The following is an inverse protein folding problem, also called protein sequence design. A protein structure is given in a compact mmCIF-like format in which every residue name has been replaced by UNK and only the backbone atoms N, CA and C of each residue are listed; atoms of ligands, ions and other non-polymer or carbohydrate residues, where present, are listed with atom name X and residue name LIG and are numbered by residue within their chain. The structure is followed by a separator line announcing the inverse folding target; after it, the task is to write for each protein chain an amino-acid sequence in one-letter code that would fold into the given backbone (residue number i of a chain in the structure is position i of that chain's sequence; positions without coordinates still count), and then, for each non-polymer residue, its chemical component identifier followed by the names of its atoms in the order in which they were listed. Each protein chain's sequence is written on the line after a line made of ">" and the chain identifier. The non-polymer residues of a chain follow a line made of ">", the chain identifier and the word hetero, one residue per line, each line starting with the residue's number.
data_IF_294948205926
#
_entry.id   IF_294948205926
#
_cell.length_a   1.000
_cell.length_b   1.000
_cell.length_c   1.000
_cell.angle_alpha   90.00
_cell.angle_beta   90.00
_cell.angle_gamma   90.00
#
_symmetry.space_group_name_H-M   'P 1'
#
loop_
_entity.id
_entity.type
_entity.pdbx_description
1 polymer ?
#
# COMPACT_ATOMS: atom_id res chain seq x y z
N UNK A 1 -6.02 -18.40 -20.38
CA UNK A 1 -5.49 -18.12 -19.49
C UNK A 1 -4.61 -16.83 -20.34
N UNK A 2 -4.32 -15.75 -20.17
CA UNK A 2 -3.34 -14.39 -21.23
C UNK A 2 -2.53 -14.58 -20.03
N UNK A 3 -1.33 -15.29 -21.07
CA UNK A 3 -0.17 -14.92 -20.75
C UNK A 3 0.34 -13.31 -20.22
N UNK A 4 0.68 -12.80 -19.30
CA UNK A 4 0.89 -11.00 -19.08
C UNK A 4 2.69 -10.95 -19.51
N UNK A 5 3.33 -10.46 -20.45
CA UNK A 5 4.57 -10.39 -20.38
C UNK A 5 4.71 -8.68 -20.29
N UNK A 6 5.96 -8.38 -19.28
CA UNK A 6 6.11 -7.11 -18.91
C UNK A 6 7.56 -6.88 -19.80
N UNK A 7 7.86 -5.44 -20.06
CA UNK A 7 8.77 -4.93 -21.42
C UNK A 7 9.32 -3.85 -20.13
N UNK A 8 10.04 -4.05 -19.53
CA UNK A 8 10.83 -3.39 -18.60
C UNK A 8 11.52 -1.82 -19.57
N UNK A 9 12.17 -1.13 -19.16
CA UNK A 9 13.05 0.28 -19.41
C UNK A 9 13.83 0.40 -20.61
N UNK A 10 14.90 -0.92 -20.29
CA UNK A 10 15.27 -1.06 -21.90
C UNK A 10 15.31 -2.19 -22.24
N UNK A 11 13.81 -2.61 -22.65
CA UNK A 11 12.74 -3.46 -23.55
C UNK A 11 13.12 -4.57 -23.37
N UNK A 12 13.59 -5.35 -21.99
CA UNK A 12 13.85 -6.68 -21.61
C UNK A 12 12.34 -7.25 -21.60
N UNK A 13 12.05 -8.17 -21.98
CA UNK A 13 10.64 -9.22 -21.64
C UNK A 13 10.93 -10.18 -20.82
N UNK A 14 9.95 -9.96 -19.60
CA UNK A 14 9.62 -10.67 -18.35
C UNK A 14 9.33 -11.91 -18.66
N UNK A 15 9.87 -12.88 -17.85
CA UNK A 15 8.91 -14.35 -17.98
C UNK A 15 7.75 -13.98 -17.68
N UNK A 16 7.04 -14.67 -18.78
CA UNK A 16 5.08 -14.87 -18.66
C UNK A 16 4.54 -15.10 -17.72
N UNK A 17 3.66 -14.15 -16.72
CA UNK A 17 3.22 -14.60 -15.69
C UNK A 17 2.17 -14.93 -15.66
N UNK A 18 1.36 -15.29 -14.77
CA UNK A 18 -0.05 -15.48 -14.25
C UNK A 18 -1.16 -14.42 -13.64
N UNK A 19 -2.39 -13.75 -14.28
CA UNK A 19 -3.47 -13.47 -13.69
C UNK A 19 -3.23 -14.25 -12.20
N UNK A 20 -3.54 -15.77 -12.13
CA UNK A 20 -3.33 -15.79 -10.78
C UNK A 20 -2.15 -16.05 -9.85
N UNK A 21 -0.68 -15.50 -10.15
CA UNK A 21 0.54 -15.12 -9.29
C UNK A 21 0.16 -13.87 -8.69
N UNK A 22 -1.09 -12.90 -9.90
CA UNK A 22 -0.58 -11.74 -9.00
C UNK A 22 -1.97 -11.60 -7.92
N UNK A 23 -2.50 -12.08 -7.96
CA UNK A 23 -3.54 -12.63 -6.92
C UNK A 23 -2.91 -13.06 -5.48
N UNK A 24 -1.51 -13.25 -5.51
CA UNK A 24 -0.84 -14.25 -4.36
C UNK A 24 0.25 -13.15 -3.72
N UNK A 25 0.09 -11.69 -3.84
CA UNK A 25 0.95 -10.74 -3.54
C UNK A 25 0.48 -10.32 -2.33
N UNK A 26 -1.26 -9.63 -2.17
CA UNK A 26 -1.94 -9.00 -1.00
C UNK A 26 -2.53 -9.45 0.30
N UNK A 27 -2.10 -9.92 1.32
CA UNK A 27 -3.35 -9.69 2.02
C UNK A 27 -4.07 -8.99 2.07
N UNK A 28 -5.27 -8.94 1.51
CA UNK A 28 -7.19 -8.70 1.83
C UNK A 28 -7.50 -8.75 0.60
N UNK A 29 -8.36 -9.76 0.08
CA UNK A 29 -8.78 -10.58 -1.28
C UNK A 29 -10.15 -9.64 -1.17
N UNK A 30 -10.56 -9.19 -0.04
CA UNK A 30 -12.12 -9.62 0.25
C UNK A 30 -13.16 -8.58 -0.92
N UNK A 31 -12.68 -7.09 -0.62
CA UNK A 31 -12.83 -6.03 -0.60
C UNK A 31 -12.30 -4.87 -2.45
N UNK A 32 -11.66 -5.89 -3.06
CA UNK A 32 -11.36 -5.70 -4.35
C UNK A 32 -12.32 -5.06 -5.21
N UNK A 33 -11.62 -4.15 -5.99
CA UNK A 33 -13.21 -3.61 -6.58
C UNK A 33 -13.10 -4.26 -8.15
N UNK A 34 -14.05 -4.66 -8.95
CA UNK A 34 -14.40 -5.80 -9.47
C UNK A 34 -13.37 -5.38 -11.18
N UNK A 35 -12.91 -4.00 -11.34
CA UNK A 35 -11.77 -3.72 -12.09
C UNK A 35 -10.76 -3.33 -12.27
N UNK A 36 -10.14 -3.86 -10.82
CA UNK A 36 -8.93 -4.17 -10.05
C UNK A 36 -7.90 -4.79 -11.07
N UNK A 37 -8.70 -5.95 -11.20
CA UNK A 37 -7.60 -6.28 -11.77
C UNK A 37 -7.46 -6.14 -13.51
N UNK A 38 -7.86 -5.33 -14.32
CA UNK A 38 -7.70 -4.93 -15.66
C UNK A 38 -6.95 -3.74 -15.58
N UNK A 39 -7.09 -2.79 -14.59
CA UNK A 39 -6.47 -1.90 -14.02
C UNK A 39 -4.99 -2.13 -13.54
N UNK A 40 -5.14 -3.24 -13.01
CA UNK A 40 -3.45 -3.79 -12.76
C UNK A 40 -2.75 -4.12 -14.05
N UNK A 41 -3.53 -4.69 -14.81
CA UNK A 41 -2.74 -5.24 -16.17
C UNK A 41 -2.57 -3.66 -16.55
N UNK A 42 -3.40 -3.06 -16.82
CA UNK A 42 -3.20 -1.86 -17.85
C UNK A 42 -1.90 -0.51 -17.43
N UNK A 43 -2.16 -0.34 -15.93
CA UNK A 43 -1.02 0.61 -15.47
C UNK A 43 0.54 -0.48 -15.58
N UNK A 44 0.41 -1.85 -15.78
CA UNK A 44 1.88 -2.02 -15.73
C UNK A 44 2.18 -2.10 -16.73
N UNK A 45 1.80 -2.64 -18.01
CA UNK A 45 1.93 -2.27 -19.61
C UNK A 45 2.06 -1.21 -19.68
N UNK A 46 1.34 0.16 -19.71
CA UNK A 46 1.18 1.61 -19.98
C UNK A 46 2.20 2.12 -19.08
N UNK A 47 3.09 1.34 -18.13
CA UNK A 47 4.15 2.16 -17.31
C UNK A 47 3.76 3.42 -16.52
N UNK A 48 2.35 4.02 -16.58
CA UNK A 48 1.79 4.87 -16.03
C UNK A 48 0.66 4.49 -14.99
N UNK A 49 0.37 5.26 -13.79
CA UNK A 49 -0.33 5.12 -12.85
C UNK A 49 -0.94 6.80 -12.64
N UNK A 50 -2.31 7.42 -12.97
CA UNK A 50 -2.67 8.17 -11.91
C UNK A 50 -4.32 8.23 -11.91
N UNK A 51 -5.13 8.63 -11.18
CA UNK A 51 -6.53 8.38 -10.80
C UNK A 51 -7.53 9.02 -11.86
N UNK A 52 -6.59 10.03 -13.18
CA UNK A 52 -7.31 10.51 -13.98
C UNK A 52 -7.33 9.51 -14.98
N UNK A 53 -6.04 8.90 -15.35
CA UNK A 53 -5.71 7.94 -16.58
C UNK A 53 -6.64 7.02 -16.26
N UNK A 54 -6.92 6.02 -15.02
CA UNK A 54 -7.93 5.04 -14.48
C UNK A 54 -9.28 5.46 -14.84
N UNK A 55 -9.20 7.13 -14.33
CA UNK A 55 -10.76 7.34 -14.79
C UNK A 55 -11.47 7.20 -16.09
N UNK A 56 -10.36 7.69 -16.88
CA UNK A 56 -10.46 7.38 -18.48
C UNK A 56 -10.39 6.21 -19.22
N UNK A 57 -9.25 5.70 -18.64
CA UNK A 57 -9.17 3.82 -19.51
C UNK A 57 -10.25 3.25 -19.31
N UNK A 58 -11.16 2.92 -17.72
CA UNK A 58 -12.03 2.37 -17.59
C UNK A 58 -13.19 2.88 -17.58
N UNK A 59 -13.49 3.92 -17.93
CA UNK A 59 -14.93 5.10 -17.85
C UNK A 59 -15.68 4.91 -16.61
N UNK A 60 -14.72 4.85 -15.69
CA UNK A 60 -15.41 5.39 -14.11
C UNK A 60 -15.35 6.06 -13.89
N UNK A 61 -15.72 6.61 -12.66
CA UNK A 61 -15.83 7.66 -11.88
C UNK A 61 -14.53 7.87 -10.83
N UNK A 62 -14.43 9.17 -10.52
CA UNK A 62 -13.00 9.68 -9.97
C UNK A 62 -12.95 8.73 -8.41
N UNK A 63 -13.81 8.62 -7.79
CA UNK A 63 -13.61 7.86 -6.22
C UNK A 63 -13.35 6.49 -6.66
N UNK A 64 -13.59 5.64 -7.37
CA UNK A 64 -13.29 4.13 -7.83
C UNK A 64 -12.40 4.34 -8.50
N UNK A 65 -12.03 5.20 -9.67
CA UNK A 65 -10.74 4.79 -9.80
C UNK A 65 -9.59 5.24 -9.04
N UNK A 66 -9.70 6.34 -7.80
CA UNK A 66 -9.03 6.72 -6.85
C UNK A 66 -9.01 5.40 -6.12
N UNK A 67 -9.70 4.91 -5.55
CA UNK A 67 -9.95 3.26 -4.84
C UNK A 67 -9.14 2.39 -5.49
N UNK A 68 -9.29 2.42 -7.11
CA UNK A 68 -8.33 1.18 -8.15
C UNK A 68 -7.03 1.94 -7.99
N UNK A 69 -6.16 3.33 -7.48
CA UNK A 69 -5.58 3.36 -7.29
C UNK A 69 -4.30 3.01 -5.79
N UNK A 70 -5.21 3.16 -4.97
CA UNK A 70 -4.56 2.98 -3.43
C UNK A 70 -4.84 1.29 -3.26
N UNK A 71 -5.41 0.59 -4.17
CA UNK A 71 -5.61 -1.08 -4.17
C UNK A 71 -4.53 -1.44 -4.66
N UNK A 72 -3.72 -0.63 -6.13
CA UNK A 72 -2.81 -0.82 -6.95
C UNK A 72 -1.38 -0.67 -5.92
N UNK A 73 -1.34 0.65 -4.87
CA UNK A 73 -0.37 1.01 -4.00
C UNK A 73 -0.33 -0.04 -3.28
N UNK A 74 -1.27 -0.15 -2.59
CA UNK A 74 -1.48 -1.13 -0.82
C UNK A 74 -0.72 -2.81 -1.21
N UNK A 75 -0.59 -2.98 -2.77
CA UNK A 75 0.00 -4.41 -3.47
C UNK A 75 1.24 -3.94 -3.80
N UNK A 76 1.73 -2.69 -3.89
CA UNK A 76 2.92 -2.19 -4.48
C UNK A 76 3.37 -2.43 -5.74
N UNK A 77 1.89 -2.66 -6.57
CA UNK A 77 2.26 -2.09 -8.07
C UNK A 77 2.96 -0.70 -8.48
N UNK A 78 1.89 0.36 -7.53
CA UNK A 78 2.16 1.34 -7.49
C UNK A 78 3.15 1.93 -6.65
N UNK A 79 4.04 3.07 -6.37
CA UNK A 79 4.36 3.97 -5.67
C UNK A 79 3.38 4.78 -4.66
N UNK A 80 3.70 4.91 -3.50
CA UNK A 80 3.28 6.57 -2.72
C UNK A 80 3.37 7.14 -3.50
N UNK A 81 2.47 8.35 -3.64
CA UNK A 81 2.43 9.91 -4.97
C UNK A 81 3.27 10.19 -4.56
N UNK A 82 4.41 11.04 -4.86
CA UNK A 82 5.48 11.84 -4.77
C UNK A 82 4.72 13.68 -4.24
N UNK A 83 5.59 14.60 -4.06
CA UNK A 83 5.41 15.71 -4.10
C UNK A 83 4.35 16.19 -4.96
N UNK A 84 4.67 15.74 -6.01
CA UNK A 84 3.69 16.04 -7.27
C UNK A 84 2.55 15.44 -7.92
N UNK A 85 2.50 14.27 -6.72
CA UNK A 85 1.50 13.48 -7.12
C UNK A 85 1.56 12.47 -7.72
N UNK A 86 3.01 12.41 -8.55
CA UNK A 86 3.52 11.27 -9.67
C UNK A 86 3.19 10.32 -9.04
N UNK A 87 3.28 9.20 -9.75
CA UNK A 87 3.02 7.80 -9.13
C UNK A 87 4.16 6.46 -10.00
N UNK A 88 5.31 6.38 -9.48
CA UNK A 88 6.15 5.22 -10.24
C UNK A 88 5.43 4.08 -10.15
N UNK A 89 5.53 3.22 -11.52
CA UNK A 89 4.86 1.49 -11.68
C UNK A 89 6.13 1.04 -11.29
N UNK A 90 5.89 -0.10 -10.43
CA UNK A 90 7.10 -0.89 -10.36
C UNK A 90 7.34 -1.76 -11.74
N UNK A 91 8.57 -1.58 -12.10
CA UNK A 91 9.18 -2.79 -13.11
C UNK A 91 8.93 -4.11 -12.70
N UNK A 92 9.09 -4.99 -14.00
CA UNK A 92 8.65 -5.76 -13.91
C UNK A 92 9.75 -6.88 -13.48
N UNK A 93 10.73 -6.26 -12.57
CA UNK A 93 12.12 -7.11 -11.91
C UNK A 93 11.23 -6.92 -10.56
N UNK A 94 10.80 -5.69 -10.50
CA UNK A 94 10.55 -5.42 -9.08
C UNK A 94 9.43 -6.29 -8.46
N UNK A 95 8.39 -6.50 -9.41
CA UNK A 95 7.13 -6.90 -9.13
C UNK A 95 7.64 -8.72 -9.07
N UNK A 96 8.48 -8.99 -10.30
CA UNK A 96 8.47 -10.51 -9.98
C UNK A 96 9.80 -10.54 -9.21
N UNK A 97 10.49 -10.02 -8.74
CA UNK A 97 11.21 -10.40 -7.10
C UNK A 97 10.05 -9.78 -5.66
N UNK A 98 9.15 -9.58 -5.67
CA UNK A 98 8.29 -9.64 -4.64
C UNK A 98 7.50 -10.57 -4.62
N UNK A 99 6.84 -11.16 -6.08
CA UNK A 99 6.69 -12.43 -6.05
C UNK A 99 7.09 -13.73 -5.70
N UNK A 100 8.62 -13.82 -5.99
CA UNK A 100 9.94 -14.69 -5.93
C UNK A 100 9.84 -14.61 -4.04
N UNK A 101 10.19 -13.59 -3.71
CA UNK A 101 10.21 -13.33 -2.49
C UNK A 101 9.16 -14.08 -1.44
N UNK A 102 7.83 -13.47 -1.70
CA UNK A 102 6.32 -14.01 -1.25
C UNK A 102 6.30 -15.37 -1.92
N UNK A 103 7.06 -15.78 -2.43
CA UNK A 103 6.17 -17.81 -3.15
C UNK A 103 6.96 -18.14 -2.12
N UNK A 104 8.75 -17.80 -1.87
CA UNK A 104 9.74 -18.65 -0.57
C UNK A 104 9.12 -18.11 0.27
N UNK A 105 8.39 -17.19 0.97
CA UNK A 105 8.32 -16.74 2.14
C UNK A 105 6.73 -17.73 2.73
N UNK A 106 6.18 -17.71 1.56
CA UNK A 106 5.08 -19.64 1.59
C UNK A 106 5.13 -20.40 1.62
N UNK A 107 6.31 -20.20 0.72
CA UNK A 107 6.94 -22.25 0.95
C UNK A 107 7.38 -22.37 2.15
N UNK A 108 8.12 -21.23 2.82
CA UNK A 108 9.19 -21.69 4.05
C UNK A 108 7.86 -21.64 5.71
N UNK A 109 7.22 -20.72 5.20
CA UNK A 109 5.89 -20.73 6.21
C UNK A 109 5.19 -22.24 5.57
N UNK A 110 4.90 -22.51 4.61
CA UNK A 110 4.32 -23.86 4.35
C UNK A 110 4.73 -25.19 5.06
N UNK A 111 5.95 -25.04 4.69
CA UNK A 111 7.60 -26.44 5.33
C UNK A 111 7.29 -26.02 6.83
N UNK A 112 7.20 -24.78 7.74
CA UNK A 112 7.36 -24.80 8.62
C UNK A 112 6.29 -25.27 9.25
N UNK A 113 4.89 -24.68 9.27
CA UNK A 113 3.56 -25.38 9.55
C UNK A 113 3.72 -26.94 9.29
N UNK A 114 3.91 -27.14 8.08
CA UNK A 114 3.85 -29.20 7.94
C UNK A 114 5.07 -29.80 8.83
N UNK A 115 6.21 -29.00 9.43
CA UNK A 115 7.11 -29.68 10.18
C UNK A 115 6.23 -29.79 11.47
N UNK A 116 5.67 -28.40 12.17
CA UNK A 116 4.79 -28.03 13.07
C UNK A 116 3.51 -29.83 12.98
N UNK A 117 2.98 -29.84 11.88
CA UNK A 117 1.91 -30.60 11.73
C UNK A 117 2.54 -32.28 11.84
N UNK A 118 3.74 -32.54 11.32
CA UNK A 118 3.94 -33.76 11.65
C UNK A 118 5.20 -34.02 12.85
N UNK A 119 5.57 -33.13 13.28
CA UNK A 119 5.67 -33.34 14.45
C UNK A 119 4.74 -33.34 15.79
N UNK A 120 3.13 -32.92 15.43
CA UNK A 120 2.24 -33.56 16.23
C UNK A 120 2.14 -35.18 15.92
N UNK A 121 2.41 -35.31 15.05
CA UNK A 121 1.52 -36.57 14.60
C UNK A 121 2.71 -37.54 14.20
N UNK A 122 4.07 -37.29 14.20
CA UNK A 122 4.92 -38.20 14.28
C UNK A 122 5.16 -39.48 15.62
N UNK A 123 6.19 -40.32 15.04
CA UNK A 123 6.82 -40.91 16.46
C UNK A 123 7.61 -40.93 16.82
N UNK A 124 7.53 -40.29 18.51
CA UNK A 124 8.85 -39.14 19.33
C UNK A 124 10.08 -40.10 18.68
N UNK A 125 10.79 -39.00 18.25
CA UNK A 125 12.25 -39.93 17.50
C UNK A 125 13.38 -39.87 19.24
N UNK A 126 14.27 -40.52 19.21
CA UNK A 126 15.23 -40.99 20.35
C UNK A 126 15.59 -38.96 20.81
N UNK A 127 15.50 -38.42 21.95
CA UNK A 127 16.29 -37.20 22.27
C UNK A 127 17.43 -37.24 21.87
N UNK A 128 17.64 -36.72 20.83
CA UNK A 128 19.10 -36.20 20.98
C UNK A 128 19.30 -34.38 21.10
N UNK A 129 19.88 -34.13 22.16
CA UNK A 129 19.98 -32.52 22.61
C UNK A 129 20.36 -31.79 22.07
N UNK A 130 21.44 -32.32 20.84
CA UNK A 130 22.08 -31.23 20.27
C UNK A 130 21.21 -30.26 19.19
N UNK A 131 20.13 -31.46 18.47
CA UNK A 131 19.44 -30.51 17.41
C UNK A 131 18.01 -30.10 18.27
N UNK A 132 17.95 -30.19 19.49
CA UNK A 132 16.93 -28.91 20.04
C UNK A 132 17.70 -28.17 20.17
N UNK A 133 19.09 -27.99 21.16
CA UNK A 133 19.11 -26.32 21.30
C UNK A 133 19.32 -25.84 19.82
N UNK A 134 19.84 -26.03 18.70
CA UNK A 134 20.04 -25.49 17.57
C UNK A 134 18.48 -24.82 16.91
N UNK A 135 17.67 -25.68 17.02
CA UNK A 135 16.06 -24.93 16.71
C UNK A 135 15.56 -24.07 17.67
N UNK A 136 16.27 -24.39 18.65
CA UNK A 136 15.78 -23.68 19.95
C UNK A 136 16.06 -21.96 19.84
N UNK A 137 17.46 -22.09 19.37
CA UNK A 137 18.17 -20.86 19.08
C UNK A 137 17.75 -19.76 17.78
N UNK A 138 17.41 -20.82 16.76
CA UNK A 138 16.81 -20.35 15.61
C UNK A 138 15.50 -19.53 15.61
N UNK A 139 14.59 -20.27 16.30
CA UNK A 139 13.16 -19.65 16.90
C UNK A 139 13.34 -18.45 18.08
N UNK A 140 14.82 -18.69 18.40
CA UNK A 140 14.59 -17.49 19.37
C UNK A 140 14.68 -15.58 18.94
N UNK A 141 15.53 -16.33 17.98
CA UNK A 141 16.16 -15.09 17.32
C UNK A 141 15.22 -14.37 16.50
N UNK A 142 14.12 -15.80 15.31
CA UNK A 142 12.89 -14.48 14.89
C UNK A 142 11.94 -14.44 15.86
N UNK A 143 11.75 -14.61 17.13
CA UNK A 143 10.91 -14.44 17.94
C UNK A 143 11.62 -12.93 18.64
N UNK A 144 12.78 -12.58 18.67
CA UNK A 144 13.16 -11.53 18.94
C UNK A 144 13.17 -10.35 17.91
N UNK A 145 13.29 -10.82 16.91
CA UNK A 145 12.76 -9.50 15.77
C UNK A 145 11.44 -9.34 15.48
N UNK A 146 10.93 -10.45 15.89
CA UNK A 146 9.16 -9.89 16.06
C UNK A 146 8.79 -9.33 16.98
N UNK A 147 9.45 -9.33 18.34
CA UNK A 147 9.46 -8.48 19.23
C UNK A 147 10.14 -6.89 18.83
N UNK A 148 10.91 -6.30 18.56
CA UNK A 148 11.73 -5.58 18.00
C UNK A 148 10.57 -4.66 16.75
N UNK A 149 10.03 -5.79 16.21
CA UNK A 149 9.40 -4.99 15.30
C UNK A 149 8.00 -4.46 15.77
N UNK A 150 7.08 -5.26 16.45
CA UNK A 150 6.02 -4.79 17.72
C UNK A 150 6.25 -3.93 18.60
N UNK A 151 7.24 -3.73 19.33
CA UNK A 151 7.71 -2.62 20.58
C UNK A 151 7.85 -1.49 19.70
N UNK A 152 8.36 -1.40 18.31
CA UNK A 152 8.42 -0.37 17.59
C UNK A 152 7.13 0.18 17.41
N UNK A 153 6.23 -0.78 16.72
CA UNK A 153 5.36 -0.21 16.25
C UNK A 153 4.15 0.85 17.15
N UNK A 154 4.43 -0.14 18.73
CA UNK A 154 3.46 0.46 19.59
C UNK A 154 4.11 1.42 20.17
N UNK A 155 5.04 2.21 20.13
CA UNK A 155 5.76 3.44 20.58
C UNK A 155 5.61 4.57 19.20
N UNK A 156 5.32 3.89 17.92
CA UNK A 156 5.49 4.86 16.85
C UNK A 156 3.30 5.19 17.19
N UNK A 157 2.94 4.32 17.68
CA UNK A 157 1.07 4.35 18.06
C UNK A 157 0.83 5.28 19.22
N UNK A 158 1.56 5.22 20.52
CA UNK A 158 1.76 6.31 21.02
C UNK A 158 1.94 7.75 21.22
N UNK A 159 3.43 7.52 20.32
CA UNK A 159 3.85 8.90 19.56
C UNK A 159 2.62 9.33 18.90
N UNK A 160 1.96 8.99 18.11
CA UNK A 160 1.11 9.58 16.71
C UNK A 160 -0.21 10.06 18.06
N UNK A 161 -0.76 9.39 19.17
CA UNK A 161 -1.80 9.65 20.07
C UNK A 161 -1.42 10.85 20.70
N UNK A 162 0.09 10.73 21.03
CA UNK A 162 0.44 12.16 21.91
C UNK A 162 0.61 13.48 21.31
N UNK A 163 0.70 13.03 19.81
CA UNK A 163 0.80 14.35 18.98
C UNK A 163 -0.67 14.33 18.74
N UNK A 164 -1.42 13.86 18.73
CA UNK A 164 -2.90 14.15 18.37
C UNK A 164 -3.51 14.85 19.63
N UNK A 165 -2.88 14.66 20.46
CA UNK A 165 -3.22 14.79 21.67
C UNK A 165 -3.10 16.49 22.29
N UNK A 166 -2.21 16.93 21.53
CA UNK A 166 -0.85 18.25 21.46
C UNK A 166 -1.54 18.74 20.58
N UNK A 167 -2.13 18.58 19.80
CA UNK A 167 -3.31 19.25 18.53
C UNK A 167 -4.18 19.67 19.08
N UNK A 168 -5.20 18.41 20.30
CA UNK A 168 -6.28 18.83 20.52
C UNK A 168 -6.50 20.39 21.53
N UNK A 169 -4.96 20.38 22.32
CA UNK A 169 -4.77 20.61 22.95
C UNK A 169 -4.89 22.50 22.36
N UNK A 170 -3.67 22.55 21.69
CA UNK A 170 -3.67 23.82 20.77
C UNK A 170 -4.89 24.48 20.37
N UNK A 171 -5.90 23.80 19.68
CA UNK A 171 -7.57 23.90 19.35
C UNK A 171 -8.30 24.06 20.59
N UNK A 172 -8.37 23.69 21.80
CA UNK A 172 -9.08 24.34 22.73
C UNK A 172 -8.70 25.50 22.93
N UNK A 173 -7.27 25.63 22.89
CA UNK A 173 -6.65 26.91 23.43
C UNK A 173 -6.96 28.12 22.46
N UNK A 174 -7.23 28.08 20.84
CA UNK A 174 -7.49 29.06 20.12
C UNK A 174 -9.08 29.17 20.21
N UNK A 175 -10.06 27.87 20.44
CA UNK A 175 -11.15 27.88 21.31
C UNK A 175 -11.02 29.19 22.61
N UNK A 176 -10.45 29.23 23.59
CA UNK A 176 -10.71 29.65 24.57
C UNK A 176 -10.45 30.99 24.22
N UNK A 177 -9.69 31.61 23.15
CA UNK A 177 -8.99 32.86 22.63
C UNK A 177 -10.15 33.87 21.95
N UNK A 178 -11.38 32.66 21.20
CA UNK A 178 -12.22 33.23 20.69
C UNK A 178 -12.28 32.69 18.75
N UNK A 179 -11.21 31.85 18.43
CA UNK A 179 -11.01 31.49 17.37
C UNK A 179 -12.20 30.59 16.81
N UNK A 180 -12.20 30.72 15.35
CA UNK A 180 -12.85 29.88 15.31
C UNK A 180 -12.49 28.42 14.64
N UNK A 181 -12.25 26.84 15.00
CA UNK A 181 -11.80 26.27 15.42
C UNK A 181 -12.06 25.32 13.58
N UNK A 182 -13.22 25.37 13.26
CA UNK A 182 -13.22 24.70 12.13
C UNK A 182 -13.05 25.47 10.83
N UNK A 183 -12.60 26.84 11.08
CA UNK A 183 -11.79 27.57 9.86
C UNK A 183 -10.77 27.52 10.47
N UNK A 184 -10.03 27.59 11.50
CA UNK A 184 -8.60 26.71 11.38
C UNK A 184 -8.47 25.51 10.87
N UNK A 185 -8.61 24.69 10.89
CA UNK A 185 -9.13 22.97 10.09
C UNK A 185 -9.14 23.41 8.61
N UNK A 186 -9.60 24.21 8.03
CA UNK A 186 -9.90 24.83 6.63
C UNK A 186 -8.48 25.34 6.37
N UNK A 187 -8.03 26.18 7.31
CA UNK A 187 -7.25 27.18 6.89
C UNK A 187 -5.63 26.16 6.89
N UNK A 188 -5.27 24.81 7.83
CA UNK A 188 -4.60 24.14 7.83
C UNK A 188 -4.80 23.15 6.75
N UNK A 189 -5.86 22.58 6.42
CA UNK A 189 -6.14 21.80 5.10
C UNK A 189 -5.44 22.36 3.60
N UNK A 190 -6.13 23.78 3.87
CA UNK A 190 -5.60 24.09 2.38
C UNK A 190 -4.14 24.51 2.77
N UNK A 191 -3.55 25.11 3.56
CA UNK A 191 -1.98 25.36 3.76
C UNK A 191 -1.20 24.05 3.77
N UNK A 192 -1.75 22.32 3.61
CA UNK A 192 -1.05 21.42 3.11
C UNK A 192 -1.55 21.19 1.44
N UNK A 193 -2.42 21.75 0.81
CA UNK A 193 -2.75 21.45 -0.36
C UNK A 193 -1.13 22.12 -1.68
N UNK A 194 -0.81 21.57 -2.33
CA UNK A 194 -0.06 21.92 -3.18
C UNK A 194 -0.58 23.60 -3.82
N UNK A 195 0.33 24.69 -4.24
CA UNK A 195 -0.26 25.70 -4.52
C UNK A 195 -0.71 25.47 -6.41
N UNK A 196 0.18 24.69 -6.63
CA UNK A 196 -0.11 24.73 -7.98
C UNK A 196 -2.05 23.49 -8.02
N UNK A 197 -2.21 22.75 -7.03
CA UNK A 197 -3.27 21.81 -7.15
C UNK A 197 -4.21 23.18 -6.84
N UNK A 198 -4.41 23.93 -6.04
CA UNK A 198 -5.54 24.72 -5.74
C UNK A 198 -5.41 25.80 -6.46
N UNK A 199 -3.98 26.21 -7.85
CA UNK A 199 -4.63 26.79 -8.65
C UNK A 199 -5.27 26.30 -9.78
N UNK A 200 -5.21 25.16 -10.40
CA UNK A 200 -5.57 24.07 -10.95
C UNK A 200 -7.44 24.28 -10.90
N UNK A 201 -7.39 23.87 -9.34
CA UNK A 201 -8.99 23.90 -9.00
C UNK A 201 -9.53 25.03 -8.78
N UNK A 202 -9.18 26.26 -8.88
CA UNK A 202 -9.60 27.42 -8.46
C UNK A 202 -9.97 27.80 -9.95
N UNK A 203 -8.90 27.53 -11.09
CA UNK A 203 -9.50 28.02 -12.79
C UNK A 203 -10.33 27.14 -12.80
N UNK A 204 -10.54 25.76 -12.72
CA UNK A 204 -11.64 24.91 -13.24
C UNK A 204 -12.85 25.41 -12.53
N UNK A 205 -12.92 25.58 -10.80
CA UNK A 205 -14.14 26.22 -10.29
C UNK A 205 -14.58 27.85 -10.79
N UNK A 206 -13.79 28.47 -11.44
CA UNK A 206 -14.07 29.86 -11.96
C UNK A 206 -14.72 29.80 -13.48
N UNK A 207 -14.09 28.87 -14.26
CA UNK A 207 -14.59 28.03 -15.20
C UNK A 207 -16.14 27.60 -15.12
N UNK A 208 -16.56 27.26 -14.06
CA UNK A 208 -17.78 26.78 -14.04
C UNK A 208 -18.75 27.78 -13.35
N UNK A 209 -18.07 28.49 -12.50
CA UNK A 209 -19.08 29.91 -11.94
C UNK A 209 -19.42 30.90 -13.24
N UNK A 210 -18.50 30.73 -14.62
CA UNK A 210 -18.95 31.61 -15.52
C UNK A 210 -19.59 30.90 -16.58
N UNK A 211 -19.94 28.96 -16.27
CA UNK A 211 -20.95 28.70 -17.15
C UNK A 211 -22.02 29.11 -16.47
N UNK A 212 -22.08 29.07 -14.97
CA UNK A 212 -23.44 29.12 -14.42
C UNK A 212 -24.03 30.51 -14.30
N UNK A 213 -23.35 31.40 -14.64
CA UNK A 213 -23.51 32.93 -14.72
C UNK A 213 -23.47 33.26 -12.99
N UNK A 214 -22.66 32.54 -11.95
CA UNK A 214 -22.11 32.95 -11.04
C UNK A 214 -21.13 33.98 -11.03
N UNK A 215 -20.59 34.71 -11.82
CA UNK A 215 -19.17 35.55 -12.28
C UNK A 215 -19.68 36.96 -11.56
#
# INVERSE_FOLDING_TARGET
>A
MTAITLTAPDGTESAPFTLKDLRRLGRRIEERDPLFHDAACAVIREGRCSTSWIQRTFAIGYNRAARIVEQLEDIGIVSAPDHVGKRTVADATTIQTSIEVSKRVRSDLAKAHDSIKRSKGAPRMKHDPDFAKQADHAYGVAADELRQFIERFERLAEEKQEIADQQKEVMAEAKGRGYDTKVLRKLIALRKREPDDVAEEEAILDMYKLALGMG
#
